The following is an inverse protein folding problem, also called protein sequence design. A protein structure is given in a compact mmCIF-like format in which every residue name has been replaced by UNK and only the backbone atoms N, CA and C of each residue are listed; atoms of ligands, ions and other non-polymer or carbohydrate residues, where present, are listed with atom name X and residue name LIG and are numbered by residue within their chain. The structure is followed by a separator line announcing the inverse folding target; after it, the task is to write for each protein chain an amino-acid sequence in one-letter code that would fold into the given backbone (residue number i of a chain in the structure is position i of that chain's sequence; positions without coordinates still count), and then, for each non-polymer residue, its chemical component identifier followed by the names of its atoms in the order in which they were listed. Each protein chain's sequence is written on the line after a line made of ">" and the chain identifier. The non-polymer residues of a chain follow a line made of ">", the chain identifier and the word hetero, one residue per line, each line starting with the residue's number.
data_IF_156933288362
#
_entry.id   IF_156933288362
#
_cell.length_a   1.000
_cell.length_b   1.000
_cell.length_c   1.000
_cell.angle_alpha   90.00
_cell.angle_beta   90.00
_cell.angle_gamma   90.00
#
_symmetry.space_group_name_H-M   'P 1'
#
loop_
_entity.id
_entity.type
_entity.pdbx_description
1 polymer ?
#
# COMPACT_ATOMS: atom_id res chain seq x y z
N UNK A 1 8.24 4.86 -17.45
CA UNK A 1 9.33 4.07 -16.56
C UNK A 1 9.85 2.77 -16.88
N UNK A 2 10.39 1.78 -17.25
CA UNK A 2 10.80 0.45 -17.31
C UNK A 2 10.77 -0.01 -15.94
N UNK A 3 9.88 -0.37 -15.18
CA UNK A 3 9.91 -2.22 -14.28
C UNK A 3 9.90 -3.07 -14.57
N UNK A 4 10.23 -3.66 -13.79
CA UNK A 4 10.32 -5.46 -13.99
C UNK A 4 10.04 -6.02 -12.48
N UNK A 5 9.03 -6.81 -11.97
CA UNK A 5 8.81 -7.42 -11.20
C UNK A 5 9.83 -8.82 -10.60
N UNK A 6 10.46 -9.32 -9.89
CA UNK A 6 10.92 -10.25 -9.60
C UNK A 6 10.40 -11.36 -8.86
N UNK A 7 10.16 -12.39 -8.73
CA UNK A 7 9.62 -13.10 -8.14
C UNK A 7 9.60 -14.50 -8.82
N UNK A 8 11.12 -14.81 -8.05
CA UNK A 8 11.69 -16.81 -8.48
C UNK A 8 10.63 -17.80 -8.00
N UNK A 9 10.64 -18.86 -8.56
CA UNK A 9 10.19 -20.21 -7.74
C UNK A 9 11.16 -20.45 -6.65
N UNK A 10 12.09 -19.58 -6.26
CA UNK A 10 12.96 -20.30 -5.14
C UNK A 10 12.67 -19.37 -3.84
N UNK A 11 11.63 -18.97 -3.23
CA UNK A 11 10.67 -18.10 -2.88
C UNK A 11 9.51 -18.47 -2.66
N UNK A 12 8.40 -18.36 -1.99
CA UNK A 12 7.40 -18.57 -1.89
C UNK A 12 6.33 -17.31 -2.84
N UNK A 13 5.30 -17.89 -3.25
CA UNK A 13 3.93 -17.14 -4.23
C UNK A 13 3.18 -16.04 -3.47
N UNK A 14 4.26 -14.88 -3.96
CA UNK A 14 3.93 -13.75 -2.72
C UNK A 14 2.35 -12.99 -3.71
N UNK A 15 2.17 -13.21 -5.07
CA UNK A 15 1.54 -12.61 -6.08
C UNK A 15 -0.04 -12.84 -5.34
N UNK A 16 -0.47 -14.03 -4.44
CA UNK A 16 -1.42 -14.63 -3.98
C UNK A 16 -1.73 -13.48 -2.85
N UNK A 17 -0.84 -12.76 -2.46
CA UNK A 17 -0.99 -11.96 -1.38
C UNK A 17 -1.31 -10.02 -1.62
N UNK A 18 -0.72 -10.10 -3.27
CA UNK A 18 -0.98 -8.95 -3.84
C UNK A 18 0.42 -7.84 -3.77
N UNK A 19 1.81 -8.44 -3.77
CA UNK A 19 2.69 -7.78 -3.62
C UNK A 19 3.94 -9.01 -4.44
N UNK A 20 5.11 -8.38 -4.81
CA UNK A 20 6.14 -8.82 -5.59
C UNK A 20 7.11 -9.38 -4.81
N UNK A 21 7.66 -10.25 -4.82
CA UNK A 21 9.30 -10.47 -3.89
C UNK A 21 10.38 -9.49 -4.07
N UNK A 22 10.38 -8.33 -5.31
CA UNK A 22 11.25 -7.89 -5.34
C UNK A 22 10.78 -6.68 -6.69
N UNK A 23 11.74 -5.31 -7.01
CA UNK A 23 11.02 -4.78 -8.00
C UNK A 23 12.32 -4.14 -8.58
N UNK A 24 12.98 -4.16 -10.18
CA UNK A 24 14.12 -3.81 -10.42
C UNK A 24 13.24 -1.78 -11.22
N UNK A 25 13.35 -0.80 -10.95
CA UNK A 25 12.85 0.48 -11.26
C UNK A 25 14.41 1.14 -11.74
N UNK A 26 14.11 1.94 -13.27
CA UNK A 26 14.66 2.94 -13.39
C UNK A 26 13.71 4.72 -13.44
N UNK A 27 14.27 5.68 -12.71
CA UNK A 27 14.15 6.82 -13.51
C UNK A 27 14.59 8.03 -12.63
N UNK A 28 14.25 8.96 -12.28
CA UNK A 28 14.39 10.23 -12.58
C UNK A 28 14.25 10.86 -10.88
N UNK A 29 13.00 10.66 -10.66
CA UNK A 29 12.63 11.63 -9.75
C UNK A 29 12.14 10.58 -8.45
N UNK A 30 12.41 10.61 -7.26
CA UNK A 30 11.56 9.92 -6.38
C UNK A 30 10.61 11.03 -5.52
N UNK A 31 9.52 10.13 -4.82
CA UNK A 31 8.47 10.94 -4.54
C UNK A 31 8.64 9.93 -3.28
N UNK A 32 8.49 10.37 -1.92
CA UNK A 32 8.24 9.81 -0.18
C UNK A 32 6.95 10.41 0.04
N UNK A 33 5.94 9.18 0.16
CA UNK A 33 4.76 9.99 0.90
C UNK A 33 4.48 9.56 2.41
N UNK A 34 4.22 10.32 3.01
CA UNK A 34 4.08 9.91 4.67
C UNK A 34 2.67 8.90 4.55
N UNK A 35 2.52 8.47 6.11
CA UNK A 35 1.61 7.21 6.14
C UNK A 35 0.31 7.52 5.62
N UNK A 36 -0.62 7.01 4.96
CA UNK A 36 -1.86 7.19 4.38
C UNK A 36 -2.79 6.44 5.61
N UNK A 37 -3.64 6.55 5.95
CA UNK A 37 -4.86 6.06 6.40
C UNK A 37 -6.16 6.22 6.49
N UNK A 38 -6.70 5.22 7.14
CA UNK A 38 -8.24 5.50 6.95
C UNK A 38 -9.34 6.66 6.98
N UNK A 39 -9.05 7.81 6.58
CA UNK A 39 -9.67 8.85 6.68
C UNK A 39 -9.53 9.51 5.42
N UNK A 40 -11.05 10.68 5.42
CA UNK A 40 -11.37 11.31 4.12
C UNK A 40 -10.50 12.38 4.06
N UNK A 41 -10.66 13.49 3.43
CA UNK A 41 -10.40 15.02 3.52
C UNK A 41 -11.17 15.94 4.35
N UNK A 42 -11.32 15.18 5.50
CA UNK A 42 -12.29 16.08 6.29
C UNK A 42 -11.47 15.87 7.87
N UNK A 43 -10.78 14.34 7.49
CA UNK A 43 -10.23 13.85 8.85
C UNK A 43 -10.68 13.35 9.53
N UNK A 44 -11.89 12.95 8.72
CA UNK A 44 -13.39 11.54 9.20
C UNK A 44 -12.86 10.09 9.32
N UNK A 45 -13.06 9.49 10.09
CA UNK A 45 -12.28 8.12 9.61
C UNK A 45 -13.93 7.50 9.18
N UNK A 46 -13.19 6.64 7.57
CA UNK A 46 -14.30 5.96 6.84
C UNK A 46 -15.07 5.48 7.05
N UNK A 47 -14.91 4.29 8.34
CA UNK A 47 -15.68 3.11 9.15
C UNK A 47 -14.69 2.46 9.81
N UNK A 48 -15.09 1.91 10.61
CA UNK A 48 -14.61 0.55 11.82
C UNK A 48 -14.01 -0.53 11.46
N UNK A 49 -13.57 -0.75 9.94
CA UNK A 49 -13.56 -1.74 9.47
C UNK A 49 -12.27 -1.59 8.65
N UNK A 50 -11.19 -2.72 8.43
CA UNK A 50 -10.21 -2.80 8.03
C UNK A 50 -10.54 -3.08 6.76
N UNK A 51 -11.33 -3.33 5.58
CA UNK A 51 -11.29 -3.07 4.45
C UNK A 51 -12.16 -1.54 3.91
N UNK A 52 -12.78 -0.75 4.51
CA UNK A 52 -12.93 0.32 4.04
C UNK A 52 -11.40 1.45 4.56
N UNK A 53 -11.01 1.39 5.89
CA UNK A 53 -9.92 1.59 5.63
C UNK A 53 -9.12 2.07 5.14
N UNK A 54 -8.51 0.75 4.46
CA UNK A 54 -7.57 -0.16 3.34
C UNK A 54 -7.71 0.82 2.38
N UNK A 55 -9.08 0.75 1.45
CA UNK A 55 -9.51 1.32 0.04
C UNK A 55 -9.14 3.13 0.41
N UNK A 56 -9.59 3.31 1.33
CA UNK A 56 -9.06 5.01 1.88
C UNK A 56 -8.12 5.16 1.26
N UNK A 57 -7.39 4.64 2.49
CA UNK A 57 -5.65 4.38 2.58
C UNK A 57 -4.83 4.94 1.02
N UNK A 58 -5.82 3.67 0.12
CA UNK A 58 -5.04 3.61 -1.53
C UNK A 58 -5.40 4.29 -1.74
N UNK A 59 -6.47 4.93 -1.98
CA UNK A 59 -7.22 6.12 -2.75
C UNK A 59 -6.19 7.65 -2.16
N UNK A 60 -5.88 7.64 -0.83
CA UNK A 60 -5.53 9.09 -0.53
C UNK A 60 -4.00 8.80 -1.17
N UNK A 61 -3.40 7.93 -0.82
CA UNK A 61 -2.17 7.66 -2.06
C UNK A 61 -1.98 7.67 -3.09
N UNK A 62 -3.39 7.30 -3.62
CA UNK A 62 -3.88 7.27 -5.52
C UNK A 62 -3.53 9.10 -5.38
N UNK A 63 -4.22 9.87 -4.75
CA UNK A 63 -4.32 11.47 -4.59
C UNK A 63 -3.06 12.13 -4.70
N UNK A 64 -2.59 11.60 -3.38
CA UNK A 64 -1.26 12.34 -3.57
C UNK A 64 -0.38 12.07 -4.39
N UNK A 65 -0.33 11.28 -5.20
CA UNK A 65 0.36 10.55 -6.61
C UNK A 65 0.26 11.36 -7.57
N UNK A 66 -1.76 11.86 -7.62
CA UNK A 66 -1.92 12.16 -8.90
C UNK A 66 -1.75 13.63 -8.66
N UNK A 67 -1.27 14.49 -7.62
CA UNK A 67 -1.10 15.78 -7.50
C UNK A 67 0.12 15.80 -7.77
N UNK A 68 1.68 14.63 -7.69
CA UNK A 68 2.67 14.54 -8.69
C UNK A 68 2.65 14.72 -9.91
N UNK A 69 1.51 14.27 -10.75
CA UNK A 69 1.57 13.54 -11.72
C UNK A 69 1.91 12.44 -11.86
N UNK A 70 1.82 11.67 -10.87
CA UNK A 70 1.91 9.80 -10.50
C UNK A 70 0.93 9.13 -10.48
N UNK A 71 0.59 8.02 -10.01
CA UNK A 71 -0.40 6.84 -10.49
C UNK A 71 -0.11 5.67 -9.57
N UNK A 72 -0.64 5.02 -9.28
CA UNK A 72 -0.48 3.51 -8.55
C UNK A 72 0.69 3.15 -9.07
N UNK A 73 0.49 2.62 -10.40
CA UNK A 73 1.49 1.97 -11.30
C UNK A 73 2.64 2.42 -11.15
N UNK A 74 3.40 3.43 -10.46
CA UNK A 74 4.57 4.50 -10.39
C UNK A 74 5.37 3.98 -8.83
N UNK A 75 4.38 3.49 -8.05
CA UNK A 75 4.78 3.01 -6.65
C UNK A 75 6.02 1.86 -6.78
N UNK A 76 6.70 1.58 -6.13
CA UNK A 76 7.99 0.96 -5.93
C UNK A 76 8.21 0.35 -4.68
N UNK A 77 7.58 0.79 -3.75
CA UNK A 77 7.68 0.22 -2.13
C UNK A 77 6.40 0.62 -1.29
N UNK A 78 5.57 -0.57 -0.73
CA UNK A 78 4.79 -0.14 0.10
C UNK A 78 4.97 -0.86 1.55
N UNK A 79 4.68 -0.12 2.62
CA UNK A 79 4.98 -0.36 4.66
C UNK A 79 3.69 0.04 4.91
N UNK A 80 3.22 -1.66 4.65
CA UNK A 80 1.77 -1.53 5.95
C UNK A 80 2.26 -1.94 7.16
N UNK A 81 1.68 -1.35 7.76
CA UNK A 81 0.91 -1.21 9.27
C UNK A 81 -0.74 -1.48 9.23
N UNK A 82 -0.75 -2.49 10.20
CA UNK A 82 -1.88 -2.86 10.62
C UNK A 82 -1.77 -2.90 12.16
N UNK A 83 -3.36 -2.84 12.59
CA UNK A 83 -3.15 -2.44 13.99
C UNK A 83 -3.64 -4.09 14.52
N UNK A 84 -3.00 -4.01 15.96
CA UNK A 84 -3.24 -5.68 16.49
C UNK A 84 -4.66 -6.24 16.93
N UNK A 85 -5.63 -5.22 16.75
CA UNK A 85 -6.90 -5.36 16.50
C UNK A 85 -7.41 -5.74 15.49
N UNK A 86 -6.79 -5.61 13.97
CA UNK A 86 -7.28 -5.58 13.25
C UNK A 86 -6.53 -6.99 12.27
N UNK A 87 -5.76 -7.55 13.16
CA UNK A 87 -4.54 -9.43 12.47
C UNK A 87 -5.27 -9.88 11.91
N UNK A 88 -6.96 -10.04 12.76
CA UNK A 88 -7.44 -11.21 12.27
C UNK A 88 -8.09 -11.18 10.51
N UNK A 89 -7.89 -9.45 9.91
CA UNK A 89 -8.57 -9.48 8.63
C UNK A 89 -7.65 -8.98 8.06
N UNK A 90 -6.33 -9.04 7.48
CA UNK A 90 -5.22 -9.21 6.90
C UNK A 90 -5.77 -9.54 5.39
N UNK A 91 -6.92 -10.40 5.46
CA UNK A 91 -7.04 -10.88 3.95
C UNK A 91 -7.78 -9.67 2.95
N UNK A 92 -8.72 -8.79 3.71
CA UNK A 92 -9.01 -8.06 3.13
C UNK A 92 -8.04 -7.20 2.20
N UNK A 93 -7.01 -6.89 2.97
CA UNK A 93 -5.53 -5.98 2.34
C UNK A 93 -5.42 -6.52 1.54
N UNK A 94 -4.99 -7.99 1.43
CA UNK A 94 -4.27 -8.60 0.58
C UNK A 94 -5.18 -8.18 -1.21
N UNK A 95 -6.66 -8.90 -0.43
CA UNK A 95 -7.73 -8.42 -1.33
C UNK A 95 -7.86 -6.91 -2.67
N UNK A 96 -7.60 -5.92 -1.42
CA UNK A 96 -7.21 -4.67 -2.09
C UNK A 96 -6.16 -4.20 -2.75
N UNK A 97 -5.19 -4.93 -2.26
CA UNK A 97 -3.42 -4.64 -3.08
C UNK A 97 -3.90 -5.80 -4.48
N UNK A 98 -4.76 -6.52 -4.66
CA UNK A 98 -4.73 -7.68 -5.86
C UNK A 98 -5.37 -6.86 -6.49
N UNK A 99 -6.41 -6.04 -6.17
CA UNK A 99 -7.25 -5.42 -7.38
C UNK A 99 -6.49 -4.27 -7.81
N UNK A 100 -5.56 -3.32 -6.67
CA UNK A 100 -5.07 -1.61 -7.24
C UNK A 100 -4.21 -2.28 -7.97
N UNK A 101 -3.39 -3.45 -7.92
CA UNK A 101 -2.31 -3.91 -8.68
C UNK A 101 -2.17 -5.14 -9.17
N UNK A 102 -3.11 -5.56 -10.14
CA UNK A 102 -3.24 -6.58 -10.83
C UNK A 102 -1.72 -7.09 -11.83
N UNK A 103 -1.48 -6.03 -12.01
CA UNK A 103 -0.04 -6.83 -13.06
C UNK A 103 1.31 -5.90 -12.42
N UNK A 104 2.31 -6.44 -12.21
CA UNK A 104 3.60 -6.27 -11.66
C UNK A 104 3.48 -5.56 -10.17
N UNK A 105 3.00 -6.35 -8.88
CA UNK A 105 2.67 -5.18 -7.84
C UNK A 105 4.15 -4.49 -7.26
N UNK A 106 4.39 -3.25 -6.59
CA UNK A 106 5.28 -3.14 -5.51
C UNK A 106 5.46 -4.32 -4.77
N UNK A 107 6.61 -4.47 -4.08
CA UNK A 107 7.53 -5.10 -2.70
C UNK A 107 6.38 -4.11 -1.72
N UNK A 108 6.00 -4.94 -0.51
CA UNK A 108 5.22 -4.97 0.47
C UNK A 108 6.26 -5.24 2.05
N UNK A 109 6.18 -4.24 2.64
CA UNK A 109 6.29 -4.83 3.98
C UNK A 109 5.08 -4.75 5.07
N UNK A 110 4.98 -6.14 5.82
CA UNK A 110 3.12 -6.10 6.32
C UNK A 110 3.77 -6.14 7.94
N UNK A 111 3.50 -4.90 8.97
CA UNK A 111 3.65 -5.44 10.05
C UNK A 111 2.81 -4.82 11.03
N UNK A 112 2.23 -6.20 11.81
CA UNK A 112 1.81 -5.83 13.28
C UNK A 112 2.00 -4.45 14.23
N UNK A 113 1.38 -3.76 14.09
CA UNK A 113 1.92 -2.88 15.38
C UNK A 113 0.45 -2.64 16.51
N UNK A 114 1.00 -2.33 17.95
CA UNK A 114 0.00 -2.06 19.11
C UNK A 114 -0.84 -1.36 18.84
N UNK A 115 -0.56 -0.09 18.20
CA UNK A 115 -1.58 0.81 17.65
C UNK A 115 -1.62 1.47 16.49
N UNK A 116 -2.19 2.90 16.39
CA UNK A 116 -1.74 3.82 15.27
C UNK A 116 -1.82 5.14 16.15
N UNK A 117 -2.25 6.32 15.39
CA UNK A 117 -1.43 7.89 16.10
C UNK A 117 -3.19 7.99 16.90
N UNK A 118 -4.63 7.61 16.24
CA UNK A 118 -5.99 7.09 16.58
C UNK A 118 -6.23 5.83 17.03
N UNK A 119 -6.90 5.41 18.14
CA UNK A 119 -7.41 4.09 18.13
C UNK A 119 -8.69 3.74 17.58
N UNK A 120 -9.42 4.29 16.86
CA UNK A 120 -9.77 3.79 15.42
C UNK A 120 -9.19 3.45 14.07
N UNK A 121 -8.23 3.68 14.21
CA UNK A 121 -7.01 3.27 13.01
C UNK A 121 -6.92 1.83 12.80
N UNK A 122 -6.87 1.26 11.73
CA UNK A 122 -6.71 0.01 12.02
C UNK A 122 -5.83 -0.54 10.85
N UNK A 123 -5.21 0.85 9.71
CA UNK A 123 -4.56 0.80 8.96
C UNK A 123 -3.70 1.86 8.51
N UNK A 124 -2.10 1.94 8.64
CA UNK A 124 -1.53 2.95 7.80
C UNK A 124 -1.00 2.32 6.78
N UNK A 125 -0.72 3.20 5.33
CA UNK A 125 0.36 2.80 4.10
C UNK A 125 1.09 3.74 3.73
N UNK A 126 2.54 3.67 4.12
CA UNK A 126 3.34 4.67 3.49
C UNK A 126 3.82 3.61 2.19
N UNK A 127 3.99 4.47 1.14
CA UNK A 127 3.99 4.65 -0.13
C UNK A 127 5.25 5.05 -0.85
N UNK A 128 6.45 4.85 -1.38
CA UNK A 128 7.25 5.06 -2.41
C UNK A 128 7.19 5.47 -3.71
N UNK A 129 7.01 6.11 -4.15
CA UNK A 129 7.30 6.18 -5.74
C UNK A 129 8.46 6.92 -6.90
N UNK A 130 8.58 6.06 -8.12
CA UNK A 130 9.57 6.59 -9.08
C UNK A 130 8.63 6.90 -10.12
N UNK A 131 9.35 8.22 -10.42
CA UNK A 131 9.07 8.96 -11.98
C UNK A 131 10.03 9.14 -13.05
N UNK A 132 9.70 9.32 -14.15
CA UNK A 132 10.52 9.80 -15.07
C UNK A 132 11.17 10.86 -14.91
#
# INVERSE_FOLDING_TARGET
>A
MPRTALNPDTVFDSLQYGFSQGLIVTGQRRIMLSGQVGVDAQERTVGPGLNEQTDAALDNIERVLAAAGAAMRHIIMLRIYICEDARGDQEVVADALRRRFPDNPPPSSWIIVSGLSLPEWLIEIEAEAMLD
#
